data_IF_887207481042
#
_entry.id   IF_887207481042
#
_cell.length_a   1.000
_cell.length_b   1.000
_cell.length_c   1.000
_cell.angle_alpha   90.00
_cell.angle_beta   90.00
_cell.angle_gamma   90.00
#
_symmetry.space_group_name_H-M   'P 1'
#
loop_
_entity.id
_entity.type
_entity.pdbx_description
1 polymer ?
#
# COMPACT_ATOMS: atom_id res chain seq x y z
N UNK A 1 12.30 -24.66 6.06
CA UNK A 1 11.11 -25.27 5.46
C UNK A 1 10.82 -24.15 4.73
N UNK A 2 9.76 -23.60 5.61
CA UNK A 2 8.81 -22.71 5.09
C UNK A 2 8.90 -21.51 4.48
N UNK A 3 10.15 -20.93 4.53
CA UNK A 3 10.75 -19.71 4.09
C UNK A 3 10.80 -19.74 2.26
N UNK A 4 11.40 -20.44 1.77
CA UNK A 4 11.52 -20.87 0.34
C UNK A 4 10.10 -21.18 0.37
N UNK A 5 9.44 -22.06 0.09
CA UNK A 5 7.72 -22.13 -0.24
C UNK A 5 7.28 -21.14 -0.04
N UNK A 6 7.28 -20.43 0.66
CA UNK A 6 6.41 -18.92 0.75
C UNK A 6 7.32 -18.06 -0.55
N UNK A 7 8.43 -17.86 -0.44
CA UNK A 7 9.22 -17.10 -1.46
C UNK A 7 8.72 -17.76 -2.58
N UNK A 8 8.62 -18.94 -2.86
CA UNK A 8 8.69 -19.49 -4.39
C UNK A 8 7.35 -19.16 -4.34
N UNK A 9 5.60 -19.36 -3.58
CA UNK A 9 4.50 -19.02 -3.77
C UNK A 9 4.39 -17.84 -3.99
N UNK A 10 5.02 -17.06 -3.20
CA UNK A 10 4.85 -15.15 -4.12
C UNK A 10 5.41 -15.21 -5.00
N UNK A 11 6.90 -15.62 -5.82
CA UNK A 11 7.30 -15.26 -6.77
C UNK A 11 6.22 -16.23 -7.87
N UNK A 12 5.46 -17.42 -8.03
CA UNK A 12 4.75 -17.78 -8.88
C UNK A 12 3.31 -16.96 -9.10
N UNK A 13 3.15 -16.09 -8.18
CA UNK A 13 1.78 -15.06 -8.37
C UNK A 13 2.91 -13.49 -8.76
N UNK A 14 2.40 -13.80 -10.12
CA UNK A 14 2.56 -12.85 -11.33
C UNK A 14 1.70 -11.48 -10.84
N UNK A 15 1.47 -11.19 -9.93
CA UNK A 15 0.84 -9.92 -9.42
C UNK A 15 2.07 -9.03 -9.02
N UNK A 16 1.70 -7.74 -9.04
CA UNK A 16 2.70 -6.80 -8.73
C UNK A 16 2.84 -6.16 -6.98
N UNK A 17 1.45 -7.32 -6.66
CA UNK A 17 1.60 -7.61 -5.14
C UNK A 17 3.06 -8.22 -4.42
N UNK A 18 2.92 -9.56 -5.24
CA UNK A 18 3.89 -10.88 -5.03
C UNK A 18 5.51 -10.20 -5.21
N UNK A 19 5.53 -9.13 -6.12
CA UNK A 19 6.80 -8.59 -6.32
C UNK A 19 7.28 -7.23 -5.34
N UNK A 20 6.31 -6.52 -4.79
CA UNK A 20 6.38 -5.68 -3.79
C UNK A 20 6.49 -6.33 -2.59
N UNK A 21 5.98 -7.19 -2.09
CA UNK A 21 5.86 -7.72 -1.08
C UNK A 21 7.40 -8.74 -1.28
N UNK A 22 7.59 -9.54 -2.35
CA UNK A 22 8.89 -9.96 -2.19
C UNK A 22 10.20 -9.10 -2.02
N UNK A 23 10.01 -7.93 -1.99
CA UNK A 23 11.20 -6.86 -1.74
C UNK A 23 11.44 -6.47 -0.28
N UNK A 24 10.58 -6.08 0.08
CA UNK A 24 10.07 -6.18 1.80
C UNK A 24 10.20 -6.97 2.30
N UNK A 25 10.16 -7.99 1.89
CA UNK A 25 9.93 -9.19 2.99
C UNK A 25 11.38 -9.95 2.95
N UNK A 26 11.95 -9.72 1.52
CA UNK A 26 13.62 -9.96 1.65
C UNK A 26 14.59 -9.36 2.54
N UNK A 27 13.98 -8.00 2.92
CA UNK A 27 14.86 -7.29 3.79
C UNK A 27 14.49 -7.56 5.45
N UNK A 28 13.00 -7.77 5.11
CA UNK A 28 12.61 -7.89 6.65
C UNK A 28 13.60 -9.47 7.39
N UNK A 29 13.58 -10.07 5.95
CA UNK A 29 13.86 -12.09 6.66
C UNK A 29 15.40 -11.49 6.63
N UNK A 30 16.27 -10.73 6.51
CA UNK A 30 18.02 -10.51 6.33
C UNK A 30 18.14 -10.03 7.19
N UNK A 31 17.45 -9.57 8.64
CA UNK A 31 17.75 -9.47 10.01
C UNK A 31 17.40 -9.60 10.69
N UNK A 32 16.39 -10.68 11.27
CA UNK A 32 15.87 -11.07 12.09
C UNK A 32 16.19 -12.58 12.51
N UNK A 33 17.70 -12.73 13.14
CA UNK A 33 17.50 -14.28 13.48
C UNK A 33 16.76 -14.51 14.70
N UNK A 34 16.15 -15.92 14.87
CA UNK A 34 15.22 -16.27 15.84
C UNK A 34 13.65 -16.64 16.00
N UNK A 35 12.65 -15.01 16.18
CA UNK A 35 11.63 -15.05 15.59
C UNK A 35 10.17 -15.21 14.43
N UNK A 36 11.27 -15.88 13.58
CA UNK A 36 10.62 -15.40 11.84
C UNK A 36 9.80 -16.71 11.84
N UNK A 37 9.50 -17.54 12.55
CA UNK A 37 8.23 -18.52 12.01
C UNK A 37 6.68 -18.20 12.74
N UNK A 38 6.86 -17.48 13.18
CA UNK A 38 5.31 -17.07 13.96
C UNK A 38 5.20 -15.62 12.84
N UNK A 39 5.97 -14.98 12.72
CA UNK A 39 5.72 -13.94 12.37
C UNK A 39 5.63 -14.51 10.18
N UNK A 40 6.21 -15.51 9.76
CA UNK A 40 6.16 -15.94 8.87
C UNK A 40 4.17 -16.39 8.57
N UNK A 41 4.30 -17.06 9.72
CA UNK A 41 3.03 -17.39 9.66
C UNK A 41 2.03 -16.54 9.67
N UNK A 42 1.55 -15.38 10.61
CA UNK A 42 1.25 -14.25 10.92
C UNK A 42 0.64 -13.13 9.56
N UNK A 43 2.33 -13.29 8.57
CA UNK A 43 1.93 -12.63 7.50
C UNK A 43 1.54 -13.65 6.30
N UNK A 44 1.81 -14.88 6.16
CA UNK A 44 0.83 -16.08 5.56
C UNK A 44 -0.81 -16.15 5.73
N UNK A 45 -1.06 -15.64 6.68
CA UNK A 45 -2.19 -15.99 7.48
C UNK A 45 -3.14 -14.03 6.34
N UNK A 46 -2.16 -13.36 6.48
CA UNK A 46 -3.00 -11.99 6.49
C UNK A 46 -2.85 -11.92 4.77
N UNK A 47 -1.98 -12.48 4.17
CA UNK A 47 -2.06 -12.54 2.79
C UNK A 47 -3.17 -13.67 2.16
N UNK A 48 -3.23 -15.17 2.68
CA UNK A 48 -4.61 -15.73 2.83
C UNK A 48 -6.18 -14.98 2.99
N UNK A 49 -6.20 -14.55 3.79
CA UNK A 49 -7.20 -13.29 4.46
C UNK A 49 -7.26 -12.06 2.92
N UNK A 50 -6.51 -11.56 2.69
CA UNK A 50 -6.33 -10.34 1.28
C UNK A 50 -6.54 -11.59 -0.28
N UNK A 51 -6.13 -11.95 -0.22
CA UNK A 51 -6.66 -13.05 -1.61
C UNK A 51 -8.31 -13.41 -1.24
N UNK A 52 -8.57 -14.15 -0.34
CA UNK A 52 -9.81 -14.27 -0.27
C UNK A 52 -11.35 -13.18 0.14
N UNK A 53 -10.62 -12.12 0.37
CA UNK A 53 -11.28 -10.74 0.67
C UNK A 53 -11.56 -10.39 -0.82
N UNK A 54 -10.38 -10.19 -1.48
CA UNK A 54 -10.77 -9.81 -2.88
C UNK A 54 -11.07 -10.55 -4.04
N UNK A 55 -10.70 -12.02 -3.47
CA UNK A 55 -12.13 -12.83 -4.34
C UNK A 55 -13.38 -12.81 -4.35
N UNK A 56 -14.01 -12.27 -2.86
CA UNK A 56 -15.55 -12.43 -2.25
C UNK A 56 -16.04 -10.87 -1.87
N UNK A 57 -15.10 -10.02 -2.90
CA UNK A 57 -15.32 -8.48 -2.14
C UNK A 57 -16.75 -7.80 -2.65
N UNK A 58 -18.04 -8.42 -2.71
CA UNK A 58 -18.90 -8.37 -3.31
C UNK A 58 -19.50 -6.82 -2.07
N UNK A 59 -20.20 -6.00 -1.98
CA UNK A 59 -20.46 -4.73 -0.96
C UNK A 59 -19.08 -4.50 -0.26
N UNK A 60 -17.94 -5.04 -0.40
CA UNK A 60 -17.34 -4.50 0.24
C UNK A 60 -16.40 -3.20 0.12
N UNK A 61 -16.34 -2.29 1.27
CA UNK A 61 -15.37 -0.84 1.41
C UNK A 61 -14.02 -1.01 0.67
N UNK A 62 -13.90 -0.06 0.18
CA UNK A 62 -12.50 0.32 -0.08
C UNK A 62 -11.39 0.36 1.18
N UNK A 63 -11.90 0.33 2.13
CA UNK A 63 -11.17 0.40 3.53
C UNK A 63 -11.01 -1.04 3.92
N UNK A 64 -12.09 -1.89 3.78
CA UNK A 64 -12.09 -3.31 4.40
C UNK A 64 -10.80 -3.94 3.36
N UNK A 65 -11.22 -3.63 2.14
CA UNK A 65 -10.08 -4.67 0.77
C UNK A 65 -8.47 -3.71 1.36
N UNK A 66 -8.66 -2.67 1.68
CA UNK A 66 -7.12 -2.15 1.69
C UNK A 66 -6.54 -2.99 3.51
N UNK A 67 -7.38 -3.14 4.10
CA UNK A 67 -7.22 -3.13 5.76
C UNK A 67 -6.08 -4.27 5.38
N UNK A 68 -6.26 -5.57 4.70
CA UNK A 68 -5.30 -6.70 5.07
C UNK A 68 -3.72 -6.04 4.49
N UNK A 69 -3.83 -5.24 3.49
CA UNK A 69 -2.59 -4.83 3.10
C UNK A 69 -1.75 -3.63 3.93
N UNK A 70 -2.89 -2.99 4.45
CA UNK A 70 -2.46 -1.99 5.55
C UNK A 70 -1.85 -2.57 6.35
N UNK A 71 -2.53 -3.86 7.42
CA UNK A 71 -2.34 -4.66 8.52
C UNK A 71 -0.88 -4.98 8.61
N UNK A 72 -0.43 -6.15 6.93
CA UNK A 72 0.55 -6.36 6.81
C UNK A 72 1.92 -5.66 7.20
N UNK A 73 1.56 -3.90 6.51
CA UNK A 73 2.91 -3.10 6.17
C UNK A 73 2.93 -2.98 7.69
N UNK A 74 2.29 -1.92 8.12
CA UNK A 74 1.63 -1.97 9.96
C UNK A 74 2.58 -3.05 11.07
N UNK A 75 2.49 -4.47 10.81
CA UNK A 75 2.96 -5.66 11.97
C UNK A 75 4.37 -5.75 11.04
N UNK A 76 5.01 -5.63 9.38
CA UNK A 76 6.25 -5.56 9.51
C UNK A 76 6.97 -4.42 9.94
N UNK A 77 6.55 -3.45 9.71
CA UNK A 77 7.25 -2.01 10.00
C UNK A 77 7.39 -1.74 12.10
N UNK A 78 6.22 -2.15 12.99
CA UNK A 78 5.95 -2.09 14.09
C UNK A 78 7.04 -3.38 14.68
N UNK A 79 7.30 -4.45 13.83
CA UNK A 79 7.94 -5.40 14.08
C UNK A 79 9.64 -5.40 14.42
N UNK A 80 9.91 -4.04 13.99
CA UNK A 80 11.47 -4.00 14.02
C UNK A 80 12.13 -3.83 14.84
N UNK A 81 10.93 -3.58 16.06
CA UNK A 81 11.82 -3.24 17.58
C UNK A 81 10.83 -3.04 18.51
N UNK A 82 10.70 -4.23 19.65
CA UNK A 82 10.07 -4.23 20.70
C UNK A 82 10.42 -2.68 21.15
N UNK A 83 9.82 -1.80 21.04
CA UNK A 83 10.57 -0.36 22.02
C UNK A 83 8.57 0.33 21.90
N UNK A 84 8.63 1.43 22.90
CA UNK A 84 7.77 2.71 23.14
C UNK A 84 7.46 3.32 21.72
N UNK A 85 7.96 3.29 20.28
CA UNK A 85 7.73 3.29 19.01
C UNK A 85 7.00 2.44 18.00
N UNK A 86 6.78 1.15 18.88
CA UNK A 86 5.94 -0.03 18.41
C UNK A 86 4.44 0.24 17.60
N UNK A 87 3.92 0.91 18.34
CA UNK A 87 2.62 1.25 18.35
C UNK A 87 2.41 2.42 16.98
N UNK A 88 3.73 3.86 17.50
CA UNK A 88 3.50 4.64 16.47
C UNK A 88 3.63 3.55 14.85
N UNK A 89 4.89 2.80 14.78
CA UNK A 89 5.26 2.47 14.01
C UNK A 89 4.38 1.12 12.98
N UNK A 90 3.51 0.87 14.05
CA UNK A 90 2.37 -0.14 13.49
C UNK A 90 1.53 0.96 12.70
N UNK A 91 1.22 1.86 13.21
CA UNK A 91 0.36 2.89 12.79
C UNK A 91 0.50 3.31 11.36
N UNK A 92 2.20 4.12 11.81
CA UNK A 92 2.62 4.69 10.60
C UNK A 92 2.71 3.99 9.05
N UNK A 93 3.07 2.25 9.14
CA UNK A 93 3.01 1.16 8.43
C UNK A 93 1.58 1.11 8.23
N UNK A 94 0.47 1.15 8.65
CA UNK A 94 -0.86 0.59 8.23
C UNK A 94 -0.91 2.20 7.29
N UNK A 95 -1.05 3.11 7.59
CA UNK A 95 -1.64 4.18 6.72
C UNK A 95 -0.82 4.13 5.41
N UNK A 96 0.55 3.98 5.42
CA UNK A 96 1.37 3.79 4.20
C UNK A 96 1.03 2.68 3.30
N UNK A 97 0.68 1.35 4.20
CA UNK A 97 0.24 0.15 3.51
C UNK A 97 -1.44 0.41 2.55
N UNK A 98 -1.98 0.97 3.42
CA UNK A 98 -3.82 1.80 2.88
C UNK A 98 -3.31 2.33 1.44
N UNK A 99 -2.46 3.38 1.80
CA UNK A 99 -1.97 4.48 1.00
C UNK A 99 -1.43 3.66 -0.50
N UNK A 100 -0.68 2.63 -0.64
CA UNK A 100 0.45 1.85 -1.57
C UNK A 100 -1.12 1.22 -2.13
N UNK A 101 -2.06 0.54 -1.18
CA UNK A 101 -2.66 -0.29 -1.59
C UNK A 101 -4.07 0.87 -2.97
N UNK A 102 -4.67 1.54 -2.32
CA UNK A 102 -5.34 2.39 -3.53
C UNK A 102 -4.76 3.16 -4.53
N UNK A 103 -3.22 3.93 -4.12
CA UNK A 103 -2.49 4.36 -5.20
C UNK A 103 -2.51 3.48 -6.49
N UNK A 104 -1.91 2.25 -5.95
CA UNK A 104 -1.79 0.96 -7.67
C UNK A 104 -3.17 0.49 -7.86
N UNK A 105 -4.17 0.19 -7.03
CA UNK A 105 -5.84 0.41 -8.02
C UNK A 105 -5.86 1.31 -8.53
N UNK A 106 -5.58 2.75 -8.56
CA UNK A 106 -6.14 4.04 -9.32
C UNK A 106 -5.50 3.67 -10.65
N UNK A 107 -3.71 3.78 -10.16
CA UNK A 107 -2.73 3.49 -11.48
C UNK A 107 -3.56 2.62 -12.58
N UNK A 108 -3.51 1.44 -11.78
CA UNK A 108 -4.04 0.50 -12.61
C UNK A 108 -5.58 0.13 -13.24
N UNK A 109 -6.33 1.27 -12.99
CA UNK A 109 -7.63 1.13 -12.97
C UNK A 109 -8.11 0.76 -14.56
N UNK A 110 -7.87 2.14 -15.81
CA UNK A 110 -7.54 1.85 -16.82
C UNK A 110 -7.16 0.35 -17.69
N UNK A 111 -6.41 -0.22 -17.21
CA UNK A 111 -5.64 -1.43 -17.73
C UNK A 111 -6.64 -2.74 -16.68
N UNK A 112 -6.84 -3.04 -15.39
CA UNK A 112 -7.52 -3.81 -15.16
C UNK A 112 -9.22 -3.83 -15.56
N UNK A 113 -9.63 -2.67 -15.60
CA UNK A 113 -11.15 -2.53 -16.22
C UNK A 113 -11.22 -3.08 -17.72
N UNK A 114 -10.15 -2.48 -18.76
CA UNK A 114 -10.28 -3.10 -20.11
C UNK A 114 -9.70 -4.61 -19.82
N UNK A 115 -8.98 -4.88 -19.13
CA UNK A 115 -8.75 -6.70 -18.90
C UNK A 115 -9.65 -7.66 -18.51
N UNK A 116 -10.44 -6.77 -18.08
CA UNK A 116 -12.07 -7.37 -16.91
C UNK A 116 -10.83 -7.82 -16.01
N UNK A 117 -9.96 -7.50 -15.43
CA UNK A 117 -9.26 -7.97 -13.76
C UNK A 117 -9.98 -7.07 -12.93
N UNK A 118 -10.08 -7.76 -11.74
CA UNK A 118 -9.91 -7.38 -10.13
C UNK A 118 -9.47 -6.06 -10.13
N UNK A 119 -10.06 -4.72 -9.77
CA UNK A 119 -9.62 -3.45 -9.62
C UNK A 119 -10.27 -3.16 -8.38
N UNK A 120 -9.72 -2.96 -6.79
CA UNK A 120 -10.61 -2.56 -5.81
C UNK A 120 -11.59 -0.75 -6.12
N UNK A 121 -10.84 -0.41 -6.59
CA UNK A 121 -11.68 0.99 -6.99
C UNK A 121 -13.32 0.64 -8.17
N UNK A 122 -12.25 -0.04 -8.66
CA UNK A 122 -14.02 -0.41 -9.58
C UNK A 122 -14.86 -1.06 -8.71
N UNK A 123 -15.03 -2.12 -8.31
CA UNK A 123 -15.53 -2.64 -7.39
C UNK A 123 -16.52 -2.24 -6.38
N UNK A 124 -15.80 -1.45 -5.73
CA UNK A 124 -16.50 -0.39 -4.34
C UNK A 124 -17.28 0.59 -5.30
N UNK A 125 -17.21 1.08 -6.27
CA UNK A 125 -17.25 2.53 -6.47
C UNK A 125 -18.12 2.64 -7.77
N UNK A 126 -17.74 1.35 -8.94
CA UNK A 126 -18.31 1.30 -10.05
C UNK A 126 -19.84 0.79 -10.33
N UNK A 127 -21.00 1.22 -9.57
CA UNK A 127 -22.13 0.47 -9.54
C UNK A 127 -22.75 0.43 -10.39
N UNK A 128 -22.52 1.51 -11.36
CA UNK A 128 -23.74 1.69 -12.76
C UNK A 128 -22.82 0.91 -14.32
N UNK A 129 -21.83 0.54 -13.65
CA UNK A 129 -20.72 -0.29 -14.81
C UNK A 129 -20.98 0.61 -15.89
N UNK A 130 -19.75 2.14 -15.27
CA UNK A 130 -19.43 3.01 -16.45
C UNK A 130 -18.25 2.93 -17.24
N UNK A 131 -18.40 3.48 -18.41
CA UNK A 131 -16.95 3.27 -18.89
C UNK A 131 -15.82 3.76 -18.39
N UNK A 132 -14.26 3.49 -18.31
CA UNK A 132 -13.20 4.31 -17.58
C UNK A 132 -13.43 5.55 -17.35
N UNK A 133 -13.55 6.31 -18.25
CA UNK A 133 -13.69 7.62 -18.97
C UNK A 133 -14.21 8.31 -18.63
N UNK A 134 -15.72 7.58 -17.81
CA UNK A 134 -16.61 8.22 -16.97
C UNK A 134 -16.40 7.98 -15.84
N UNK A 135 -16.19 6.77 -15.14
CA UNK A 135 -15.73 6.23 -13.69
C UNK A 135 -14.65 7.13 -13.63
N UNK A 136 -13.21 7.29 -14.08
CA UNK A 136 -12.14 7.91 -13.20
C UNK A 136 -12.67 9.15 -13.06
N UNK A 137 -12.99 9.88 -13.52
CA UNK A 137 -13.58 11.37 -13.44
C UNK A 137 -14.49 11.65 -11.94
N UNK A 138 -15.55 10.77 -11.79
CA UNK A 138 -16.40 10.39 -11.03
C UNK A 138 -15.62 10.63 -9.61
N UNK A 139 -14.48 9.19 -9.62
CA UNK A 139 -13.99 8.62 -8.15
C UNK A 139 -12.93 9.22 -7.71
N UNK A 140 -12.24 10.00 -9.06
CA UNK A 140 -10.78 10.64 -8.63
C UNK A 140 -10.72 12.03 -7.62
N UNK A 141 -11.32 12.10 -7.16
CA UNK A 141 -11.80 13.20 -5.98
C UNK A 141 -12.01 13.15 -4.59
N UNK A 142 -12.67 11.94 -4.88
CA UNK A 142 -12.95 10.88 -3.52
C UNK A 142 -11.14 10.11 -3.20
N UNK A 143 -11.00 9.28 -4.22
CA UNK A 143 -9.52 8.55 -4.00
C UNK A 143 -8.58 9.91 -3.49
N UNK A 144 -8.38 10.51 -4.26
CA UNK A 144 -7.12 11.65 -3.70
C UNK A 144 -7.48 11.98 -2.40
N UNK A 145 -8.80 12.17 -2.07
CA UNK A 145 -8.94 12.65 -0.55
C UNK A 145 -8.51 11.92 0.39
N UNK A 146 -9.18 10.15 0.04
CA UNK A 146 -8.42 9.13 0.87
C UNK A 146 -6.82 8.91 0.87
N UNK A 147 -6.13 9.07 -0.18
CA UNK A 147 -4.99 8.90 -0.09
C UNK A 147 -4.24 9.95 0.81
N UNK A 148 -4.86 11.26 0.49
CA UNK A 148 -4.05 13.16 1.06
C UNK A 148 -4.18 12.53 2.53
N UNK A 149 -5.47 12.13 3.14
CA UNK A 149 -5.61 11.25 4.83
C UNK A 149 -4.72 10.25 5.45
N UNK A 150 -4.50 9.39 4.31
CA UNK A 150 -3.56 8.48 4.19
C UNK A 150 -2.06 9.18 4.22
N UNK A 151 -1.81 9.74 3.39
CA UNK A 151 -0.17 10.65 3.58
C UNK A 151 0.10 11.88 4.67
N UNK A 152 -1.54 12.52 5.51
CA UNK A 152 -1.56 13.30 6.47
C UNK A 152 -1.15 12.44 7.78
N UNK A 153 -1.79 11.20 7.59
CA UNK A 153 -1.66 10.37 9.03
C UNK A 153 -0.19 9.51 8.76
N UNK A 154 0.58 9.06 7.50
CA UNK A 154 1.62 8.99 8.08
C UNK A 154 2.93 10.10 8.27
N UNK A 155 3.03 10.97 8.26
CA UNK A 155 3.49 12.48 8.59
C UNK A 155 3.67 12.46 10.21
N UNK A 156 1.76 12.47 10.47
CA UNK A 156 1.60 12.58 12.10
C UNK A 156 2.26 11.69 12.74
N UNK A 157 2.10 9.98 12.37
CA UNK A 157 2.86 9.45 12.98
C UNK A 157 4.34 9.15 12.92
N UNK A 158 4.97 9.86 11.78
CA UNK A 158 6.66 10.35 11.80
C UNK A 158 7.01 11.32 12.90
N UNK A 159 6.23 11.73 13.01
CA UNK A 159 6.53 13.22 13.53
C UNK A 159 6.48 12.78 14.98
N UNK A 160 5.48 11.80 15.41
CA UNK A 160 5.55 11.32 16.69
C UNK A 160 6.58 10.30 17.14
N UNK A 161 7.30 9.95 16.50
CA UNK A 161 8.89 9.30 16.36
C UNK A 161 9.74 10.17 16.55
N UNK A 162 10.69 10.16 18.09
CA UNK A 162 11.79 10.57 18.49
C UNK A 162 12.86 10.26 17.10
N UNK A 163 13.13 11.10 16.13
CA UNK A 163 14.13 10.38 15.58
C UNK A 163 14.90 11.50 15.86
N UNK A 164 16.45 10.71 15.58
CA UNK A 164 17.63 11.01 16.22
C UNK A 164 18.58 11.07 14.80
N UNK A 165 18.55 10.63 13.88
CA UNK A 165 19.08 10.54 12.74
C UNK A 165 17.99 10.44 11.46
N UNK A 166 18.57 11.15 10.12
CA UNK A 166 17.47 11.24 8.81
C UNK A 166 16.15 11.05 9.26
N UNK A 167 16.09 12.18 9.76
CA UNK A 167 14.37 12.82 9.97
C UNK A 167 14.27 13.68 8.42
N UNK A 168 14.87 14.44 8.57
CA UNK A 168 14.82 15.10 6.93
C UNK A 168 14.87 14.16 5.57
N UNK A 169 15.56 13.14 5.74
CA UNK A 169 15.40 12.26 4.76
C UNK A 169 14.04 11.28 4.71
N UNK A 170 13.60 10.82 5.82
CA UNK A 170 11.99 10.32 5.90
C UNK A 170 11.17 11.01 6.17
N UNK A 171 11.00 12.40 6.03
CA UNK A 171 10.03 13.59 5.59
C UNK A 171 10.00 13.49 4.18
N UNK A 172 11.26 13.68 3.63
CA UNK A 172 11.30 13.71 2.19
C UNK A 172 10.92 12.58 1.13
N UNK A 173 10.84 11.47 1.89
CA UNK A 173 10.86 10.23 1.17
C UNK A 173 8.75 10.49 1.73
N UNK A 174 8.52 10.61 2.92
CA UNK A 174 6.61 10.31 3.00
C UNK A 174 6.04 11.49 2.37
N UNK A 175 6.61 12.92 2.59
CA UNK A 175 5.90 13.99 2.14
C UNK A 175 5.93 14.67 0.67
N UNK A 176 7.11 14.43 0.25
CA UNK A 176 7.16 14.55 -1.44
C UNK A 176 7.42 13.30 -2.22
N UNK A 177 7.72 12.20 -1.79
CA UNK A 177 7.96 11.27 -2.33
C UNK A 177 6.20 10.42 -2.83
N UNK A 178 5.30 10.75 -1.80
CA UNK A 178 4.00 10.15 -1.55
C UNK A 178 3.15 11.08 -2.73
N UNK A 179 3.26 12.98 -2.52
CA UNK A 179 2.82 14.19 -2.98
C UNK A 179 3.33 13.47 -4.84
N UNK A 180 4.35 13.53 -4.69
CA UNK A 180 4.83 13.07 -6.48
C UNK A 180 3.92 11.98 -7.07
N UNK A 181 3.93 10.75 -6.37
CA UNK A 181 3.38 9.75 -7.03
C UNK A 181 1.76 9.68 -7.20
N UNK A 182 1.40 10.68 -6.56
CA UNK A 182 0.01 11.21 -6.53
C UNK A 182 -0.08 12.31 -7.82
N UNK A 183 0.69 13.22 -7.90
CA UNK A 183 0.73 13.69 -8.98
C UNK A 183 0.95 12.95 -10.30
N UNK A 184 1.88 12.56 -10.28
CA UNK A 184 2.06 11.78 -11.51
C UNK A 184 0.64 10.25 -12.00
N UNK A 185 0.13 10.00 -10.61
CA UNK A 185 -0.92 9.02 -11.25
C UNK A 185 -2.45 10.03 -11.31
N UNK A 186 -2.52 10.85 -10.92
CA UNK A 186 -3.14 12.21 -11.51
C UNK A 186 -2.97 13.04 -12.26
N UNK A 187 -2.19 12.93 -13.08
CA UNK A 187 -1.60 13.41 -14.13
C UNK A 187 -1.68 15.35 -14.18
N UNK A 188 -1.74 15.45 -12.59
CA UNK A 188 -1.52 17.20 -12.25
C UNK A 188 -0.23 17.76 -12.81
N UNK A 189 0.51 16.92 -13.31
CA UNK A 189 2.42 17.61 -13.69
C UNK A 189 1.81 17.81 -14.98
N UNK A 190 1.07 18.34 -15.62
CA UNK A 190 1.12 18.59 -17.06
C UNK A 190 0.82 19.81 -17.48
N UNK A 191 1.24 20.95 -16.42
CA UNK A 191 1.37 22.22 -16.73
C UNK A 191 2.96 22.80 -15.66
N UNK A 192 4.18 22.29 -15.21
CA UNK A 192 5.06 23.08 -14.97
C UNK A 192 6.31 22.59 -16.45
N UNK A 193 6.07 23.96 -17.50
CA UNK A 193 6.89 24.15 -18.09
C UNK A 193 8.33 24.81 -16.88
N UNK A 194 8.91 23.89 -16.57
CA UNK A 194 10.23 24.65 -16.32
C UNK A 194 11.06 24.03 -17.47
N UNK A 195 11.24 25.00 -18.39
CA UNK A 195 12.16 25.32 -19.40
C UNK A 195 13.32 25.48 -17.98
N UNK A 196 14.56 24.60 -18.50
CA UNK A 196 15.70 24.69 -17.80
C UNK A 196 16.22 26.27 -18.23
N UNK A 197 16.91 27.07 -17.13
CA UNK A 197 17.43 27.71 -17.33
C UNK A 197 18.71 27.57 -16.70
#
# INVERSE_FOLDING_TARGET
>A
MSYYKFLDNVNDDNSIKGKIFSILFKRYLKKTPVILEDHIKYIENILTELYNYESNAKNASIDSLAHHFAELTGFILSSYKNDDNKDTLYWLGYNLGKWIYIIDAFDDLEADMSKNKFNAINACFNNDNLSFNEFSKQVEQRIDFILGTCASQCISFLNKLKLKKNEDLLYNILQYGLLEKMDKVFKRSADKNEKSL
#
